data_IF_044832828732
#
_entry.id   IF_044832828732
#
_cell.length_a   1.000
_cell.length_b   1.000
_cell.length_c   1.000
_cell.angle_alpha   90.00
_cell.angle_beta   90.00
_cell.angle_gamma   90.00
#
_symmetry.space_group_name_H-M   'P 1'
#
loop_
_entity.id
_entity.type
_entity.pdbx_description
1 polymer ?
#
# COMPACT_ATOMS: atom_id res chain seq x y z
N UNK A 1 16.14 2.97 -2.53
CA UNK A 1 15.13 1.88 -2.47
C UNK A 1 15.66 1.02 -1.06
N UNK A 2 14.58 0.50 -0.14
CA UNK A 2 13.87 0.06 0.84
C UNK A 2 15.48 -0.87 1.05
N UNK A 3 16.30 -0.91 2.26
CA UNK A 3 17.34 -1.62 2.77
C UNK A 3 16.80 -2.29 4.22
N UNK A 4 17.87 -3.24 4.40
CA UNK A 4 17.52 -4.69 5.30
C UNK A 4 17.23 -3.95 6.60
N UNK A 5 18.13 -2.47 7.15
CA UNK A 5 17.91 -1.84 7.89
C UNK A 5 16.98 -1.18 8.12
N UNK A 6 15.86 -0.86 7.28
CA UNK A 6 14.55 -0.14 7.17
C UNK A 6 13.48 -0.54 7.67
N UNK A 7 13.77 -1.86 7.55
CA UNK A 7 12.74 -3.04 8.47
C UNK A 7 11.76 -2.71 9.30
N UNK A 8 12.77 -2.33 10.51
CA UNK A 8 11.89 -1.68 11.85
C UNK A 8 11.00 -0.14 11.38
N UNK A 9 11.74 0.15 10.94
CA UNK A 9 10.83 1.44 10.24
C UNK A 9 9.69 1.53 9.56
N UNK A 10 9.90 0.08 8.21
CA UNK A 10 8.56 0.10 7.88
C UNK A 10 7.41 -0.52 8.78
N UNK A 11 7.79 -1.51 9.36
CA UNK A 11 6.85 -1.88 10.27
C UNK A 11 6.23 -1.17 10.95
N UNK A 12 7.12 -0.24 11.71
CA UNK A 12 6.19 0.99 12.58
C UNK A 12 5.02 1.89 11.65
N UNK A 13 5.53 2.22 10.27
CA UNK A 13 5.16 2.68 9.13
C UNK A 13 3.47 2.00 8.89
N UNK A 14 3.90 0.87 8.90
CA UNK A 14 2.37 -0.22 8.55
C UNK A 14 1.91 -0.01 9.97
N UNK A 15 1.89 -0.25 11.02
CA UNK A 15 1.30 -0.55 12.21
C UNK A 15 0.58 1.07 12.65
N UNK A 16 1.20 1.91 11.92
CA UNK A 16 0.35 3.63 12.12
C UNK A 16 -0.26 3.68 11.12
N UNK A 17 0.00 3.29 10.30
CA UNK A 17 -1.12 3.08 8.63
C UNK A 17 -2.54 1.87 8.88
N UNK A 18 -2.18 1.18 9.30
CA UNK A 18 -3.34 -0.03 9.94
C UNK A 18 -3.86 -0.38 10.81
N UNK A 19 -3.28 -0.02 12.00
CA UNK A 19 -3.63 -0.41 13.16
C UNK A 19 -5.38 -0.41 13.47
N UNK A 20 -5.92 1.10 13.22
CA UNK A 20 -7.50 1.49 13.37
C UNK A 20 -8.12 0.53 12.19
N UNK A 21 -7.27 -0.04 11.09
CA UNK A 21 -8.51 -0.48 10.15
C UNK A 21 -8.48 -2.10 10.89
N UNK A 22 -7.48 -2.78 11.09
CA UNK A 22 -7.29 -3.91 11.68
C UNK A 22 -8.03 -4.39 12.37
N UNK A 23 -8.22 -3.21 13.75
CA UNK A 23 -9.00 -3.50 14.92
C UNK A 23 -10.40 -3.18 14.65
N UNK A 24 -10.74 -2.98 13.22
CA UNK A 24 -11.84 -2.83 13.08
C UNK A 24 -12.77 -3.95 11.95
N UNK A 25 -11.77 -4.33 11.53
CA UNK A 25 -12.17 -5.33 10.51
C UNK A 25 -12.38 -6.77 11.38
N UNK A 26 -11.01 -7.53 12.15
CA UNK A 26 -10.64 -8.38 12.91
C UNK A 26 -10.63 -7.69 14.63
N UNK A 27 -11.23 -7.04 14.93
CA UNK A 27 -11.49 -6.73 16.27
C UNK A 27 -10.12 -6.55 17.26
N UNK A 28 -8.97 -6.50 17.32
CA UNK A 28 -8.12 -6.57 17.83
C UNK A 28 -6.83 -6.24 16.58
N UNK A 29 -5.81 -5.80 17.56
CA UNK A 29 -4.33 -5.72 16.63
C UNK A 29 -3.51 -6.51 17.91
N UNK A 30 -3.33 -7.74 17.08
CA UNK A 30 -2.36 -8.76 18.08
C UNK A 30 -0.61 -8.10 17.44
N UNK A 31 0.04 -7.65 18.17
CA UNK A 31 1.23 -7.49 18.21
C UNK A 31 2.35 -8.54 17.78
N UNK A 32 2.07 -9.39 18.85
CA UNK A 32 3.22 -10.61 17.97
C UNK A 32 2.51 -11.04 16.74
N UNK A 33 1.49 -11.11 16.51
CA UNK A 33 0.78 -12.24 15.19
C UNK A 33 1.03 -11.32 13.99
N UNK A 34 1.17 -9.54 14.17
CA UNK A 34 1.24 -8.61 13.24
C UNK A 34 2.50 -8.67 12.87
N UNK A 35 3.62 -8.76 13.83
CA UNK A 35 5.07 -8.74 13.84
C UNK A 35 5.49 -9.78 12.78
N UNK A 36 5.17 -11.09 13.44
CA UNK A 36 5.53 -12.48 12.40
C UNK A 36 4.94 -12.08 11.10
N UNK A 37 3.56 -11.84 10.90
CA UNK A 37 3.21 -11.68 9.08
C UNK A 37 3.75 -10.64 8.65
N UNK A 38 4.56 -9.28 9.19
CA UNK A 38 5.00 -8.83 8.31
C UNK A 38 6.31 -9.04 8.20
N UNK A 39 7.36 -9.35 9.07
CA UNK A 39 8.74 -9.84 8.75
C UNK A 39 8.87 -10.62 8.22
N UNK A 40 7.64 -12.11 8.22
CA UNK A 40 7.46 -13.24 7.14
C UNK A 40 7.57 -12.59 5.73
N UNK A 41 6.88 -11.79 5.64
CA UNK A 41 7.16 -10.78 3.95
C UNK A 41 8.17 -10.52 3.37
N UNK A 42 8.88 -10.17 4.37
CA UNK A 42 10.46 -9.22 4.21
C UNK A 42 11.96 -10.60 4.46
N UNK A 43 11.74 -11.97 4.15
CA UNK A 43 12.50 -13.04 4.52
C UNK A 43 13.50 -12.76 2.99
N UNK A 44 12.46 -12.38 1.90
CA UNK A 44 13.04 -12.47 1.08
C UNK A 44 13.15 -10.72 0.48
N UNK A 45 13.77 -10.14 -0.41
CA UNK A 45 13.57 -8.43 -1.05
C UNK A 45 12.52 -8.04 -1.25
N UNK A 46 11.88 -7.29 -1.09
CA UNK A 46 10.80 -6.80 -2.05
C UNK A 46 11.32 -5.48 -2.72
N UNK A 47 10.10 -5.53 -3.92
CA UNK A 47 10.81 -4.33 -4.57
C UNK A 47 9.98 -2.80 -4.03
N UNK A 48 10.51 -2.27 -2.50
CA UNK A 48 9.89 -1.75 -1.84
C UNK A 48 10.88 0.03 -2.32
N UNK A 49 9.97 0.96 -2.59
CA UNK A 49 10.82 2.22 -2.42
C UNK A 49 10.02 3.17 -1.25
N UNK A 50 11.19 3.61 -0.90
CA UNK A 50 11.04 4.71 0.68
C UNK A 50 10.60 6.28 -0.29
N UNK A 51 9.98 6.48 0.32
CA UNK A 51 9.38 7.62 -0.08
C UNK A 51 9.70 9.44 0.71
N UNK A 52 11.02 9.70 0.00
CA UNK A 52 11.33 11.22 0.86
C UNK A 52 10.88 12.02 0.00
N UNK A 53 10.58 13.58 1.33
CA UNK A 53 10.81 15.03 0.70
C UNK A 53 11.71 15.48 1.85
N UNK A 54 12.41 15.75 1.22
CA UNK A 54 13.83 16.26 1.60
C UNK A 54 14.24 15.38 2.09
N UNK A 55 15.26 15.71 3.24
CA UNK A 55 15.65 14.48 4.49
C UNK A 55 15.01 13.71 4.88
N UNK A 56 13.43 13.63 4.70
CA UNK A 56 12.51 12.83 5.55
C UNK A 56 11.76 11.56 4.62
N UNK A 57 11.68 10.93 5.78
CA UNK A 57 11.27 9.75 4.91
C UNK A 57 9.59 9.98 5.26
N UNK A 58 8.88 9.65 4.16
CA UNK A 58 7.47 9.88 4.45
C UNK A 58 6.13 8.99 4.07
N UNK A 59 7.12 7.74 3.94
CA UNK A 59 6.15 6.84 3.34
C UNK A 59 6.48 5.55 2.35
N UNK A 60 6.45 4.66 1.85
CA UNK A 60 6.61 3.75 1.23
C UNK A 60 5.76 3.32 -0.27
N UNK A 61 6.70 2.54 -0.72
CA UNK A 61 5.82 2.36 -2.32
C UNK A 61 6.44 0.77 -2.77
N UNK A 62 5.49 0.01 -2.06
CA UNK A 62 6.04 -1.39 -2.90
C UNK A 62 4.92 -1.84 -4.53
N UNK A 63 5.81 -2.12 -5.78
CA UNK A 63 5.23 -2.16 -6.62
C UNK A 63 5.68 -3.38 -7.54
N UNK A 64 4.81 -4.13 -7.84
CA UNK A 64 5.26 -5.14 -8.20
C UNK A 64 4.91 -5.53 -9.85
N UNK A 65 5.97 -5.75 -11.01
CA UNK A 65 5.65 -5.18 -12.10
C UNK A 65 5.03 -6.82 -12.99
N UNK A 66 4.20 -7.22 -13.24
CA UNK A 66 3.86 -9.04 -13.50
C UNK A 66 3.67 -8.40 -14.95
N UNK A 67 3.44 -9.33 -15.89
CA UNK A 67 3.05 -9.56 -17.12
C UNK A 67 1.85 -9.10 -17.53
N UNK A 68 0.88 -9.52 -16.63
CA UNK A 68 -0.54 -8.79 -17.09
C UNK A 68 -1.18 -7.87 -16.45
N UNK A 69 -0.08 -7.14 -15.34
CA UNK A 69 -0.39 -5.72 -14.23
C UNK A 69 0.52 -5.33 -13.78
N UNK A 70 0.46 -3.87 -13.22
CA UNK A 70 1.23 -3.38 -12.15
C UNK A 70 0.49 -4.06 -10.90
N UNK A 71 1.04 -4.59 -10.10
CA UNK A 71 0.78 -4.96 -8.94
C UNK A 71 0.95 -4.20 -7.76
N UNK A 72 0.19 -2.86 -7.24
CA UNK A 72 0.71 -2.41 -6.30
C UNK A 72 0.45 -3.10 -4.56
N UNK A 73 1.57 -3.73 -4.17
CA UNK A 73 1.17 -4.41 -2.71
C UNK A 73 0.93 -3.16 -1.76
N UNK A 74 1.76 -2.40 -1.09
CA UNK A 74 1.25 -1.46 -0.57
C UNK A 74 1.92 0.27 -0.82
N UNK A 75 0.70 1.03 -0.53
CA UNK A 75 0.95 2.56 -0.49
C UNK A 75 0.91 2.97 0.82
N UNK A 76 1.92 3.96 1.74
CA UNK A 76 1.55 4.10 2.80
C UNK A 76 2.44 5.20 3.31
N UNK A 77 1.58 6.16 3.56
CA UNK A 77 2.02 7.58 4.07
C UNK A 77 2.09 7.95 5.49
N UNK A 78 3.36 8.62 6.12
CA UNK A 78 3.30 8.87 7.39
C UNK A 78 2.08 9.50 7.79
N UNK A 79 1.28 9.67 8.76
CA UNK A 79 0.10 10.31 9.46
C UNK A 79 0.17 12.10 9.58
N UNK A 80 1.75 12.37 9.60
CA UNK A 80 1.79 13.76 9.24
C UNK A 80 1.91 14.23 8.15
N UNK A 81 1.94 13.48 6.65
CA UNK A 81 2.09 14.09 5.60
C UNK A 81 0.88 13.50 4.77
N UNK A 82 0.03 12.85 5.29
CA UNK A 82 -1.24 12.08 5.19
C UNK A 82 -2.24 13.62 4.83
N UNK A 83 -2.94 13.78 3.99
CA UNK A 83 -4.41 15.00 3.26
C UNK A 83 -3.72 15.89 2.59
N UNK A 84 -2.03 15.69 2.52
CA UNK A 84 -1.53 17.00 1.40
C UNK A 84 -1.62 16.34 0.01
N UNK A 85 -2.36 15.98 -0.63
CA UNK A 85 -2.29 14.92 -1.86
C UNK A 85 -1.19 14.25 -2.11
N UNK A 86 -0.36 13.67 -1.48
CA UNK A 86 1.10 13.25 -2.03
C UNK A 86 0.46 11.81 -2.42
N UNK A 87 -0.22 10.91 -1.32
CA UNK A 87 -0.64 9.75 -2.31
C UNK A 87 -1.51 9.73 -3.25
N UNK A 88 -1.94 10.58 -3.79
CA UNK A 88 -2.93 10.89 -4.98
C UNK A 88 -2.00 10.98 -6.23
N UNK A 89 -0.91 12.08 -5.61
CA UNK A 89 0.32 11.81 -6.98
C UNK A 89 1.16 10.74 -6.90
N UNK A 90 1.29 10.65 -6.12
CA UNK A 90 1.93 8.89 -6.27
C UNK A 90 1.21 7.66 -7.02
N UNK A 91 -0.06 7.66 -7.21
CA UNK A 91 -1.05 6.82 -7.42
C UNK A 91 -1.22 7.35 -8.63
N UNK A 92 -1.40 8.49 -9.48
CA UNK A 92 -1.27 9.21 -10.58
C UNK A 92 -0.20 9.12 -11.07
N UNK A 93 1.20 8.87 -10.66
CA UNK A 93 2.35 8.29 -11.49
C UNK A 93 2.64 6.92 -11.52
N UNK A 94 2.15 6.33 -10.73
CA UNK A 94 1.81 4.78 -11.02
C UNK A 94 1.00 4.28 -11.96
N UNK A 95 0.01 4.64 -12.06
CA UNK A 95 -1.38 4.66 -12.44
C UNK A 95 -0.34 5.07 -14.48
N UNK A 96 0.15 6.10 -13.96
CA UNK A 96 1.23 6.44 -16.02
C UNK A 96 1.79 5.64 -15.93
N UNK A 97 2.64 4.68 -15.00
CA UNK A 97 3.86 4.05 -15.33
C UNK A 97 3.21 2.27 -16.00
N UNK A 98 1.63 2.02 -15.17
CA UNK A 98 1.08 1.01 -15.97
C UNK A 98 0.61 1.44 -17.16
N UNK A 99 0.61 2.77 -17.46
CA UNK A 99 -0.53 3.07 -18.71
C UNK A 99 0.78 2.58 -19.71
N UNK A 100 2.09 3.02 -19.60
CA UNK A 100 2.94 3.35 -20.67
C UNK A 100 3.59 1.70 -20.77
N UNK A 101 3.13 0.68 -20.32
CA UNK A 101 3.21 -0.69 -20.44
C UNK A 101 2.17 -1.38 -20.75
N UNK A 102 1.31 -0.61 -21.36
CA UNK A 102 -0.22 -1.30 -21.83
C UNK A 102 -0.34 -2.39 -20.78
N UNK A 103 -0.44 -1.82 -19.24
CA UNK A 103 -1.19 -3.06 -18.67
C UNK A 103 -2.05 -2.17 -17.30
N UNK A 104 -2.48 -2.64 -16.48
CA UNK A 104 -3.58 -2.12 -15.63
C UNK A 104 -2.72 -2.23 -14.33
N UNK A 105 -3.12 -1.26 -13.54
CA UNK A 105 -2.96 -0.88 -12.09
C UNK A 105 -3.65 -1.89 -11.33
N UNK A 106 -3.26 -2.55 -10.53
CA UNK A 106 -3.83 -3.54 -9.48
C UNK A 106 -3.58 -3.65 -8.28
N UNK A 107 -4.52 -3.56 -7.68
CA UNK A 107 -4.24 -3.66 -6.01
C UNK A 107 -5.54 -4.10 -4.99
N UNK A 108 -5.13 -4.59 -3.81
CA UNK A 108 -5.86 -4.91 -2.56
C UNK A 108 -6.33 -4.21 -1.72
N UNK A 109 -7.55 -3.94 -1.32
CA UNK A 109 -8.47 -3.20 0.12
C UNK A 109 -8.65 -3.80 1.29
N UNK A 110 -8.42 -3.74 2.25
CA UNK A 110 -9.51 -4.55 3.55
C UNK A 110 -10.71 -3.79 3.47
N UNK A 111 -11.58 -4.89 3.66
CA UNK A 111 -13.06 -4.23 3.86
C UNK A 111 -13.44 -3.25 4.56
N UNK A 112 -12.60 -3.04 5.39
CA UNK A 112 -12.81 -2.47 6.49
C UNK A 112 -11.89 -0.83 6.14
N UNK A 113 -10.92 -0.88 5.27
CA UNK A 113 -10.20 0.33 5.51
C UNK A 113 -11.13 1.32 4.31
N UNK A 114 -12.20 1.77 4.50
CA UNK A 114 -13.13 2.80 3.89
C UNK A 114 -12.48 3.96 2.56
N UNK A 115 -11.55 4.18 3.71
CA UNK A 115 -11.20 5.79 3.65
C UNK A 115 -10.19 5.34 2.09
N UNK A 116 -9.66 4.28 1.96
CA UNK A 116 -8.99 3.97 0.53
C UNK A 116 -9.46 3.46 -0.02
N UNK A 117 -10.62 2.85 0.17
CA UNK A 117 -11.72 2.57 -0.88
C UNK A 117 -12.29 3.67 -1.94
N UNK A 118 -12.38 4.70 -1.02
CA UNK A 118 -13.13 5.75 -1.32
C UNK A 118 -12.14 6.57 -2.34
N UNK A 119 -10.70 6.46 -2.11
CA UNK A 119 -10.00 6.97 -2.81
C UNK A 119 -9.46 6.80 -3.96
N UNK A 120 -9.06 5.16 -4.03
CA UNK A 120 -9.28 4.45 -5.48
C UNK A 120 -10.28 4.54 -6.10
N UNK A 121 -11.58 4.58 -5.70
CA UNK A 121 -12.82 5.05 -6.47
C UNK A 121 -12.83 6.16 -7.39
N UNK A 122 -12.44 7.55 -6.35
CA UNK A 122 -12.64 8.35 -7.24
C UNK A 122 -11.66 8.80 -7.96
N UNK A 123 -10.06 8.05 -8.16
CA UNK A 123 -9.25 7.98 -9.04
C UNK A 123 -9.46 7.12 -10.60
N UNK A 124 -10.78 6.40 -10.01
CA UNK A 124 -11.26 5.36 -10.99
C UNK A 124 -11.03 4.19 -11.08
N UNK A 125 -10.14 3.67 -10.39
CA UNK A 125 -10.78 2.09 -9.46
C UNK A 125 -11.77 1.49 -10.00
N UNK A 126 -12.08 0.44 -10.68
CA UNK A 126 -13.26 -0.23 -10.58
C UNK A 126 -12.68 -1.47 -9.51
N UNK A 127 -14.08 -1.89 -8.54
CA UNK A 127 -13.75 -3.22 -7.68
C UNK A 127 -14.58 -4.45 -9.24
N UNK A 128 -13.05 -5.19 -8.74
CA UNK A 128 -13.08 -6.29 -9.40
C UNK A 128 -13.43 -7.55 -8.80
N UNK A 129 -13.29 -7.98 -7.76
CA UNK A 129 -13.79 -9.31 -6.86
C UNK A 129 -14.02 -8.68 -5.59
N UNK A 130 -14.84 -8.86 -4.97
CA UNK A 130 -14.99 -9.31 -3.43
C UNK A 130 -14.08 -10.57 -2.54
N UNK A 131 -12.55 -10.52 -2.48
CA UNK A 131 -12.18 -11.57 -1.39
C UNK A 131 -12.49 -11.54 -0.59
N UNK A 132 -12.30 -12.94 0.45
CA UNK A 132 -12.58 -12.78 1.84
C UNK A 132 -12.34 -11.53 3.17
N UNK A 133 -11.15 -10.96 2.64
CA UNK A 133 -10.90 -9.76 3.78
C UNK A 133 -10.68 -8.55 3.12
N UNK A 134 -10.57 -8.50 1.65
CA UNK A 134 -10.34 -7.51 0.33
C UNK A 134 -10.69 -7.51 -0.52
N UNK A 135 -10.95 -6.43 -0.83
CA UNK A 135 -11.42 -5.71 -2.35
C UNK A 135 -9.97 -5.60 -3.26
N UNK A 136 -10.80 -6.40 -4.18
CA UNK A 136 -9.58 -6.96 -5.82
C UNK A 136 -10.00 -5.45 -6.47
N UNK A 137 -9.28 -4.19 -6.76
CA UNK A 137 -9.64 -3.19 -7.82
C UNK A 137 -8.47 -2.89 -8.43
N UNK A 138 -9.14 -2.58 -9.46
CA UNK A 138 -7.87 -2.01 -10.83
C UNK A 138 -8.42 -0.50 -11.44
N UNK A 139 -7.55 -0.30 -12.01
CA UNK A 139 -7.67 0.62 -13.28
C UNK A 139 -6.54 0.78 -14.62
N UNK A 140 -7.27 1.23 -15.18
CA UNK A 140 -6.50 0.89 -16.83
C UNK A 140 -6.43 2.43 -17.22
#
# INVERSE_FOLDING_TARGET
>A
KARPDDIEWLYELNRKSFLKVVIRQFGKWDEAFQRQIFFSKWEKPRPAQIIEKGSDRVGVVILEQLEDCNWLHEIQICPNYQSHGLGTALLRDLLADARSRGVPLCLQVLHANQDAKRLYARMGFQEIERLANHFLMEIS
#
